data_IF_884689818406
#
_entry.id   IF_884689818406
#
_cell.length_a   1.000
_cell.length_b   1.000
_cell.length_c   1.000
_cell.angle_alpha   90.00
_cell.angle_beta   90.00
_cell.angle_gamma   90.00
#
_symmetry.space_group_name_H-M   'P 1'
#
loop_
_entity.id
_entity.type
_entity.pdbx_description
1 polymer ?
#
# COMPACT_ATOMS: atom_id res chain seq x y z
N UNK A 1 -12.42 1.77 3.45
CA UNK A 1 -10.91 1.54 3.12
C UNK A 1 -10.02 0.92 3.93
N UNK A 2 -9.23 0.32 3.43
CA UNK A 2 -8.45 -0.46 4.81
C UNK A 2 -6.88 -0.41 4.15
N UNK A 3 -6.17 0.78 5.09
CA UNK A 3 -4.66 0.75 4.98
C UNK A 3 -3.73 -0.31 5.48
N UNK A 4 -2.79 -1.31 5.04
CA UNK A 4 -1.99 -1.56 5.27
C UNK A 4 -0.35 -0.50 5.11
N UNK A 5 0.42 -0.65 6.17
CA UNK A 5 0.99 0.12 6.38
C UNK A 5 2.57 -0.61 7.02
N UNK A 6 3.64 -0.93 6.65
CA UNK A 6 4.60 -1.22 7.20
C UNK A 6 5.03 -1.05 8.59
N UNK A 7 4.89 -2.05 9.36
CA UNK A 7 5.31 -1.80 10.87
C UNK A 7 6.06 -1.09 11.78
N UNK A 8 6.43 -0.61 12.79
CA UNK A 8 7.36 -0.38 12.96
C UNK A 8 8.80 0.02 12.10
N UNK A 9 8.07 0.99 10.88
CA UNK A 9 9.05 1.67 10.39
C UNK A 9 8.10 3.28 10.20
N UNK A 10 9.21 4.43 10.54
CA UNK A 10 8.66 5.58 11.00
C UNK A 10 8.20 6.26 9.39
N UNK A 11 9.09 5.46 8.49
CA UNK A 11 8.22 5.79 7.30
C UNK A 11 7.09 5.43 6.55
N UNK A 12 6.65 4.52 6.42
CA UNK A 12 5.88 3.40 6.67
C UNK A 12 4.47 3.76 8.31
N UNK A 13 5.10 4.41 9.43
CA UNK A 13 3.71 5.40 10.20
C UNK A 13 3.87 6.45 9.82
N UNK A 14 4.28 7.41 8.80
CA UNK A 14 4.33 8.82 8.48
C UNK A 14 3.82 8.20 7.17
N UNK A 15 3.46 7.40 6.42
CA UNK A 15 2.84 6.82 5.20
C UNK A 15 1.15 6.71 5.99
N UNK A 16 1.20 5.85 6.87
CA UNK A 16 -0.26 5.51 7.72
C UNK A 16 -1.10 7.12 7.95
N UNK A 17 0.01 7.85 8.14
CA UNK A 17 -0.57 9.44 8.96
C UNK A 17 -1.05 10.43 7.72
N UNK A 18 -0.58 10.32 6.36
CA UNK A 18 -0.90 10.87 5.24
C UNK A 18 -2.24 10.40 5.14
N UNK A 19 -2.34 8.89 4.88
CA UNK A 19 -3.75 8.15 4.81
C UNK A 19 -4.67 8.59 5.77
N UNK A 20 -4.29 8.59 7.24
CA UNK A 20 -5.14 9.32 8.43
C UNK A 20 -6.02 10.57 8.26
N UNK A 21 -4.68 11.66 7.72
CA UNK A 21 -5.04 13.02 7.40
C UNK A 21 -6.24 13.39 6.25
N UNK A 22 -5.98 12.47 5.50
CA UNK A 22 -7.13 11.84 4.44
C UNK A 22 -8.97 11.40 4.37
N UNK A 23 -8.21 10.30 5.28
CA UNK A 23 -9.39 9.55 5.78
C UNK A 23 -9.98 9.34 7.31
N UNK A 24 -9.36 9.89 7.79
CA UNK A 24 -10.06 9.95 9.43
C UNK A 24 -10.46 8.73 9.90
N UNK A 25 -11.35 8.60 10.16
CA UNK A 25 -12.64 7.67 10.90
C UNK A 25 -13.27 7.01 9.88
N UNK A 26 -13.17 7.25 8.81
CA UNK A 26 -13.45 6.06 7.59
C UNK A 26 -12.62 5.05 6.83
N UNK A 27 -11.45 4.77 7.58
CA UNK A 27 -10.74 3.90 7.41
C UNK A 27 -9.63 3.40 8.81
N UNK A 28 -9.81 1.96 8.31
CA UNK A 28 -8.73 0.66 9.07
C UNK A 28 -7.21 0.69 8.95
N UNK A 29 -6.53 0.89 9.37
CA UNK A 29 -5.23 1.30 10.05
C UNK A 29 -4.50 -0.14 10.17
N UNK A 30 -4.23 -1.14 9.70
CA UNK A 30 -3.40 -2.43 10.28
C UNK A 30 -1.88 -2.04 10.15
N UNK A 31 -1.53 -2.36 11.01
CA UNK A 31 0.44 -2.95 10.70
C UNK A 31 0.52 -3.52 10.61
N UNK A 32 1.63 -4.00 9.60
CA UNK A 32 2.03 -4.99 9.04
C UNK A 32 3.73 -5.53 8.79
N UNK A 33 3.90 -6.61 9.81
CA UNK A 33 6.00 -6.29 9.92
C UNK A 33 5.73 -7.81 8.92
N UNK A 34 7.41 -7.25 8.62
CA UNK A 34 8.39 -8.51 8.00
C UNK A 34 7.55 -10.25 8.13
N UNK A 35 7.12 -10.73 7.15
CA UNK A 35 7.40 -12.39 7.04
C UNK A 35 5.82 -12.43 7.60
N UNK A 36 4.93 -11.46 7.62
CA UNK A 36 3.56 -11.86 7.72
C UNK A 36 2.71 -11.95 7.02
N UNK A 37 1.45 -12.93 6.59
CA UNK A 37 0.53 -12.40 5.69
C UNK A 37 0.01 -11.54 5.70
N UNK A 38 -1.23 -11.46 4.86
CA UNK A 38 -2.11 -10.43 4.90
C UNK A 38 -3.33 -10.81 5.81
N UNK A 39 -3.29 -9.67 6.64
CA UNK A 39 -4.18 -9.53 7.95
C UNK A 39 -5.88 -9.90 7.57
N UNK A 40 -6.64 -10.07 8.27
CA UNK A 40 -7.94 -9.63 8.04
C UNK A 40 -8.17 -8.51 7.55
N UNK A 41 -8.51 -8.36 6.39
CA UNK A 41 -9.33 -7.45 5.86
C UNK A 41 -10.92 -6.89 5.75
N UNK A 42 -11.31 -5.87 5.93
CA UNK A 42 -12.63 -5.83 6.75
C UNK A 42 -13.19 -4.72 5.32
N UNK A 43 -12.41 -4.05 4.24
CA UNK A 43 -12.79 -3.17 3.20
C UNK A 43 -12.63 -4.16 2.08
N UNK A 44 -13.20 -3.87 0.96
CA UNK A 44 -13.15 -4.26 -0.62
C UNK A 44 -12.24 -3.03 -1.40
N UNK A 45 -12.07 -2.05 -0.94
CA UNK A 45 -10.83 -1.14 -1.38
C UNK A 45 -9.75 -0.92 -0.14
N UNK A 46 -8.54 -1.28 -0.46
CA UNK A 46 -7.29 -1.17 -0.19
C UNK A 46 -5.57 -0.60 -0.58
N UNK A 47 -5.69 0.38 0.33
CA UNK A 47 -4.04 1.34 0.09
C UNK A 47 -3.17 0.02 0.93
N UNK A 48 -2.13 -0.19 0.17
CA UNK A 48 -0.75 -0.82 0.62
C UNK A 48 0.26 0.45 0.69
N UNK A 49 1.30 0.73 1.71
CA UNK A 49 2.09 1.80 2.22
C UNK A 49 3.19 1.41 2.17
N UNK A 50 4.06 1.91 1.88
CA UNK A 50 5.84 1.91 2.21
C UNK A 50 6.04 0.24 2.49
N UNK A 51 5.64 -0.54 1.82
CA UNK A 51 5.85 -2.23 1.50
C UNK A 51 5.31 -3.13 0.07
N UNK A 52 5.67 -4.07 -0.26
CA UNK A 52 5.05 -4.61 -0.96
C UNK A 52 5.23 -6.10 -0.46
N UNK A 53 4.01 -7.00 -0.97
CA UNK A 53 4.17 -8.28 -1.01
C UNK A 53 4.69 -9.55 -2.05
N UNK A 54 5.08 -10.03 -2.00
CA UNK A 54 5.40 -10.92 -3.24
C UNK A 54 4.24 -11.01 -4.17
N UNK A 55 5.01 -11.43 -5.85
CA UNK A 55 3.84 -11.22 -6.42
C UNK A 55 2.83 -12.00 -6.34
N UNK A 56 2.73 -13.31 -5.70
CA UNK A 56 1.54 -14.22 -5.89
C UNK A 56 0.74 -13.96 -4.73
N UNK A 57 1.03 -13.18 -3.80
CA UNK A 57 -0.08 -12.31 -2.57
C UNK A 57 -0.81 -10.83 -3.14
N UNK A 58 0.35 -10.32 -4.08
CA UNK A 58 -0.40 -8.96 -4.48
C UNK A 58 -1.10 -9.58 -5.66
N UNK A 59 -1.33 -10.79 -6.41
CA UNK A 59 -2.16 -11.28 -7.38
C UNK A 59 -3.45 -11.53 -6.88
N UNK A 60 -3.18 -12.82 -5.38
CA UNK A 60 -4.43 -12.82 -4.85
C UNK A 60 -5.48 -11.65 -4.05
N UNK A 61 -4.27 -10.95 -3.40
CA UNK A 61 -5.22 -9.40 -3.32
C UNK A 61 -5.98 -8.74 -4.57
N UNK A 62 -5.37 -8.49 -5.61
CA UNK A 62 -5.56 -7.64 -6.79
C UNK A 62 -7.20 -8.42 -7.46
N UNK A 63 -7.52 -9.90 -7.12
CA UNK A 63 -8.60 -10.59 -7.36
C UNK A 63 -9.55 -10.30 -6.59
N UNK A 64 -9.66 -10.20 -5.49
CA UNK A 64 -10.10 -10.49 -4.00
C UNK A 64 -11.18 -8.95 -4.06
N UNK A 65 -10.28 -8.14 -4.18
CA UNK A 65 -10.84 -6.59 -3.86
C UNK A 65 -11.26 -5.80 -5.20
N UNK A 66 -12.34 -4.62 -4.45
CA UNK A 66 -12.51 -3.91 -5.72
C UNK A 66 -11.59 -2.87 -6.29
N UNK A 67 -10.81 -2.70 -5.46
CA UNK A 67 -9.64 -1.55 -5.70
C UNK A 67 -8.58 -1.84 -5.06
N UNK A 68 -7.26 -1.41 -5.35
CA UNK A 68 -5.95 -1.81 -4.82
C UNK A 68 -4.73 -0.65 -5.02
N UNK A 69 -4.70 0.27 -4.49
CA UNK A 69 -3.13 1.07 -4.55
C UNK A 69 -2.08 0.35 -3.57
N UNK A 70 -1.22 0.22 -4.59
CA UNK A 70 -0.01 0.13 -3.57
C UNK A 70 1.07 1.38 -4.06
N UNK A 71 1.48 1.73 -2.79
CA UNK A 71 2.64 3.25 -2.64
C UNK A 71 3.79 2.75 -2.39
N UNK A 72 4.85 2.41 -2.80
CA UNK A 72 6.33 1.77 -2.66
C UNK A 72 7.57 2.68 -2.95
N UNK A 73 8.72 2.42 -2.33
CA UNK A 73 9.81 2.82 -3.12
C UNK A 73 10.95 2.33 -2.68
N UNK A 74 10.85 0.88 -2.61
CA UNK A 74 11.32 -0.46 -1.99
C UNK A 74 12.39 -0.72 -3.23
N UNK A 75 13.71 -1.36 -3.28
CA UNK A 75 14.36 -1.79 -4.11
C UNK A 75 13.87 -3.31 -4.28
N UNK A 76 13.96 -4.21 -5.49
CA UNK A 76 13.64 -4.96 -5.60
C UNK A 76 12.24 -5.70 -5.72
N UNK A 77 11.03 -4.59 -5.76
CA UNK A 77 9.52 -5.16 -6.24
C UNK A 77 9.55 -4.52 -7.24
N UNK A 78 10.51 -3.85 -8.43
CA UNK A 78 9.82 -3.82 -9.90
C UNK A 78 9.50 -4.69 -10.89
N UNK A 79 9.76 -5.91 -10.52
CA UNK A 79 8.85 -6.92 -11.21
C UNK A 79 7.61 -6.98 -10.81
N UNK A 80 7.24 -7.13 -9.44
CA UNK A 80 5.83 -7.02 -9.14
C UNK A 80 5.33 -5.91 -9.34
N UNK A 81 5.82 -4.61 -9.57
CA UNK A 81 5.18 -3.42 -9.90
C UNK A 81 4.53 -3.92 -11.33
N UNK A 82 5.55 -4.05 -12.40
CA UNK A 82 5.35 -4.30 -13.49
C UNK A 82 4.33 -4.88 -13.96
N UNK A 83 4.17 -6.42 -12.81
CA UNK A 83 2.61 -6.77 -13.12
C UNK A 83 1.62 -6.45 -12.64
N UNK A 84 1.95 -5.41 -11.28
CA UNK A 84 0.44 -4.87 -10.77
C UNK A 84 0.02 -3.93 -11.96
N UNK A 85 0.65 -3.37 -12.58
CA UNK A 85 -0.24 -1.93 -13.45
C UNK A 85 -0.54 -2.16 -14.41
N UNK A 86 -0.58 -4.12 -14.61
CA UNK A 86 -1.30 -4.42 -15.97
C UNK A 86 -2.70 -4.61 -15.89
N UNK A 87 -3.23 -4.76 -14.23
CA UNK A 87 -4.29 -4.72 -14.03
C UNK A 87 -5.33 -3.94 -13.41
N UNK A 88 -6.39 -3.92 -14.37
CA UNK A 88 -7.35 -2.74 -14.33
C UNK A 88 -7.76 -2.24 -13.09
N UNK A 89 -7.92 -2.92 -11.81
CA UNK A 89 -8.13 -2.49 -10.65
C UNK A 89 -7.02 -2.08 -9.54
N UNK A 90 -6.01 -1.85 -10.19
CA UNK A 90 -4.60 -1.77 -9.69
C UNK A 90 -4.13 -0.04 -10.05
N UNK A 91 -4.37 0.47 -8.71
CA UNK A 91 -3.05 1.85 -8.91
C UNK A 91 -1.62 1.17 -8.41
N UNK A 92 -0.55 1.97 -8.76
CA UNK A 92 0.91 1.53 -8.61
C UNK A 92 1.30 2.83 -8.62
N UNK A 93 2.00 3.43 -7.72
CA UNK A 93 2.50 4.45 -7.10
C UNK A 93 4.11 3.90 -6.67
N UNK A 94 5.04 4.46 -7.29
CA UNK A 94 6.69 3.82 -7.19
C UNK A 94 7.57 4.76 -7.63
N UNK A 95 8.21 5.05 -6.64
CA UNK A 95 9.26 6.28 -7.10
C UNK A 95 10.57 6.33 -5.76
N UNK A 96 11.56 5.56 -6.03
CA UNK A 96 12.93 5.46 -5.11
C UNK A 96 13.88 6.61 -5.00
N UNK A 97 13.55 7.58 -5.22
CA UNK A 97 13.63 8.78 -5.19
C UNK A 97 12.69 9.70 -3.41
N UNK A 98 11.57 8.93 -3.47
CA UNK A 98 10.84 9.46 -2.58
C UNK A 98 10.90 8.79 -1.30
N UNK A 99 10.66 9.19 -0.07
CA UNK A 99 9.80 8.03 1.39
C UNK A 99 8.72 7.61 0.66
N UNK A 100 8.14 6.40 1.60
CA UNK A 100 6.74 6.17 1.64
C UNK A 100 5.83 6.62 1.52
N UNK A 101 6.13 8.09 2.60
CA UNK A 101 4.85 8.75 3.66
C UNK A 101 5.33 10.29 2.55
N UNK A 102 6.04 10.12 2.14
CA UNK A 102 6.38 11.88 0.91
C UNK A 102 5.48 11.16 -0.50
N UNK A 103 5.66 10.09 -0.77
CA UNK A 103 4.56 9.51 -1.67
C UNK A 103 3.42 9.32 -1.57
N UNK A 104 2.85 8.62 -0.15
CA UNK A 104 1.66 8.38 0.17
C UNK A 104 0.63 10.13 0.58
N UNK A 105 1.81 10.75 0.99
CA UNK A 105 0.88 12.67 1.35
C UNK A 105 1.19 13.03 -0.06
N UNK A 106 1.93 12.83 -1.44
CA UNK A 106 1.82 13.45 -2.76
C UNK A 106 0.32 12.99 -3.62
N UNK A 107 0.00 11.87 -3.19
CA UNK A 107 -0.99 10.87 -3.92
C UNK A 107 -2.53 11.10 -3.61
N UNK A 108 -2.13 11.58 -2.29
CA UNK A 108 -3.63 11.58 -1.48
C UNK A 108 -3.89 13.41 -1.20
N UNK A 109 -3.19 14.03 -1.61
CA UNK A 109 -3.15 15.50 -1.50
C UNK A 109 -2.26 16.12 -2.57
N UNK A 110 -3.20 15.84 -4.00
CA UNK A 110 -2.94 16.46 -4.98
C UNK A 110 -2.97 18.24 -5.27
#
# INVERSE_FOLDING_TARGET
MHVLYHGNCPDGFGAALSAWLKYGDDAIYTPVYHNEGVPKLQSKDILIVDFCYPLDIMLEIAKKFNTLTLIDHHQGVSDVIEKLKLIDNVTVVFNQNHSGSSLTWQYLNP
#
